data_IF_300710120812
#
_entry.id   IF_300710120812
#
_cell.length_a   1.000
_cell.length_b   1.000
_cell.length_c   1.000
_cell.angle_alpha   90.00
_cell.angle_beta   90.00
_cell.angle_gamma   90.00
#
_symmetry.space_group_name_H-M   'P 1'
#
loop_
_entity.id
_entity.type
_entity.pdbx_description
1 polymer ?
#
# COMPACT_ATOMS: atom_id res chain seq x y z
N UNK A 1 -10.83 -12.01 -4.26
CA UNK A 1 -10.03 -13.09 -4.09
C UNK A 1 -8.81 -13.74 -4.74
N UNK A 2 -7.77 -13.16 -5.40
CA UNK A 2 -7.01 -14.02 -5.96
C UNK A 2 -5.86 -15.00 -5.25
N UNK A 3 -5.80 -16.10 -5.09
CA UNK A 3 -5.13 -16.96 -5.03
C UNK A 3 -3.40 -16.69 -5.32
N UNK A 4 -2.92 -17.28 -3.91
CA UNK A 4 -1.24 -16.67 -3.79
C UNK A 4 -1.35 -18.46 -3.74
N UNK A 5 -1.11 -18.58 -4.95
CA UNK A 5 -0.53 -20.45 -5.01
C UNK A 5 1.00 -19.96 -4.64
N UNK A 6 1.27 -20.28 -3.64
CA UNK A 6 2.09 -21.09 -2.52
C UNK A 6 3.29 -22.20 -3.40
N UNK A 7 3.82 -22.17 -4.27
CA UNK A 7 4.52 -23.92 -5.05
C UNK A 7 5.40 -23.33 -3.69
N UNK A 8 5.63 -24.72 -2.84
CA UNK A 8 6.32 -25.15 -2.19
C UNK A 8 7.62 -25.15 -2.99
N UNK A 9 8.72 -24.49 -2.97
CA UNK A 9 10.24 -24.19 -3.54
C UNK A 9 10.86 -23.97 -1.87
N UNK A 10 11.61 -24.72 -1.56
CA UNK A 10 12.83 -24.57 -0.83
C UNK A 10 13.08 -23.41 -0.53
N UNK A 11 12.66 -22.11 -0.77
CA UNK A 11 13.31 -20.33 -0.80
C UNK A 11 12.02 -19.62 -0.45
N UNK A 12 11.85 -19.07 0.38
CA UNK A 12 11.05 -18.23 0.62
C UNK A 12 11.60 -17.08 0.05
N UNK A 13 10.99 -16.19 -1.18
CA UNK A 13 11.21 -15.12 -2.28
C UNK A 13 10.18 -13.92 -2.24
N UNK A 14 9.42 -14.10 -1.05
CA UNK A 14 8.42 -13.23 -1.03
C UNK A 14 8.16 -12.50 0.53
N UNK A 15 8.64 -11.57 0.57
CA UNK A 15 8.44 -10.94 2.16
C UNK A 15 7.40 -9.57 1.19
N UNK A 16 5.97 -9.69 2.17
CA UNK A 16 5.33 -8.09 1.81
C UNK A 16 5.07 -6.91 2.80
N UNK A 17 4.99 -6.11 2.78
CA UNK A 17 4.99 -5.19 3.76
C UNK A 17 3.92 -3.96 3.22
N UNK A 18 2.84 -4.00 4.36
CA UNK A 18 1.80 -3.03 4.43
C UNK A 18 2.15 -1.62 5.03
N UNK A 19 1.26 -0.73 3.99
CA UNK A 19 1.43 1.20 4.87
C UNK A 19 0.66 1.34 4.81
N UNK A 20 0.08 2.27 5.71
CA UNK A 20 -1.10 2.89 5.57
C UNK A 20 -0.51 4.26 5.77
N UNK A 21 -1.32 5.47 5.48
CA UNK A 21 -0.66 6.53 5.58
C UNK A 21 -1.43 7.14 6.99
N UNK A 22 -1.03 8.07 7.79
CA UNK A 22 -1.65 8.76 8.79
C UNK A 22 -2.30 9.66 8.12
N UNK A 23 -3.85 9.72 8.07
CA UNK A 23 -4.39 11.05 7.41
C UNK A 23 -5.80 11.60 8.54
N UNK A 24 -4.95 13.02 9.03
CA UNK A 24 -5.78 13.62 9.57
C UNK A 24 -6.67 14.88 8.81
N UNK A 25 -7.72 14.55 8.79
CA UNK A 25 -8.86 15.57 8.25
C UNK A 25 -9.19 17.39 9.32
N UNK A 26 -8.61 18.32 8.48
CA UNK A 26 -8.52 19.51 9.38
C UNK A 26 -9.93 20.37 9.56
N UNK A 27 -10.88 19.43 9.23
CA UNK A 27 -11.98 20.16 8.74
C UNK A 27 -12.14 21.64 8.41
N UNK A 28 -10.97 21.61 7.05
CA UNK A 28 -11.17 22.89 6.30
C UNK A 28 -11.86 22.37 5.00
N UNK A 29 -12.16 23.07 4.17
CA UNK A 29 -13.29 22.58 2.92
C UNK A 29 -13.82 23.76 2.36
N UNK A 30 -13.82 23.95 0.65
CA UNK A 30 -14.33 25.01 0.17
C UNK A 30 -14.96 23.97 -1.19
N UNK A 31 -16.55 24.26 -1.00
CA UNK A 31 -17.77 24.02 -1.95
C UNK A 31 -17.83 24.70 -3.21
N UNK A 32 -17.87 24.46 -3.88
CA UNK A 32 -18.79 25.41 -5.44
C UNK A 32 -19.58 24.46 -5.81
N UNK A 33 -20.94 24.67 -5.99
CA UNK A 33 -21.79 24.51 -6.92
C UNK A 33 -22.26 25.40 -8.24
N UNK A 34 -22.17 24.39 -9.51
CA UNK A 34 -22.15 25.66 -10.51
C UNK A 34 -23.69 25.21 -10.94
N UNK A 35 -24.26 26.33 -10.99
CA UNK A 35 -25.70 26.44 -11.07
C UNK A 35 -26.40 26.72 -12.31
N UNK A 36 -25.67 27.30 -13.18
CA UNK A 36 -25.77 27.44 -14.22
C UNK A 36 -24.83 27.36 -15.35
N UNK A 37 -24.57 26.58 -16.65
CA UNK A 37 -23.87 26.31 -17.82
C UNK A 37 -23.19 27.65 -17.60
N UNK A 38 -23.73 28.86 -18.02
CA UNK A 38 -23.44 30.17 -18.08
C UNK A 38 -22.36 30.78 -16.76
N UNK A 39 -22.12 29.44 -16.06
CA UNK A 39 -21.19 30.12 -15.42
C UNK A 39 -21.69 30.73 -13.56
N UNK A 40 -23.01 30.55 -13.45
CA UNK A 40 -23.13 31.16 -12.40
C UNK A 40 -22.86 29.80 -11.61
N UNK A 41 -23.07 30.70 -10.02
CA UNK A 41 -22.50 29.55 -8.75
C UNK A 41 -22.39 29.62 -7.79
N UNK A 42 -22.98 29.42 -6.59
CA UNK A 42 -23.00 28.84 -5.47
C UNK A 42 -21.89 28.28 -4.45
N UNK A 43 -21.17 29.12 -3.48
CA UNK A 43 -20.48 29.01 -2.79
C UNK A 43 -20.18 29.34 -1.52
N UNK A 44 -19.44 27.99 -0.28
CA UNK A 44 -19.24 28.00 0.66
C UNK A 44 -18.12 27.42 1.17
N UNK A 45 -17.26 28.09 2.35
CA UNK A 45 -15.97 27.86 2.68
C UNK A 45 -15.96 27.62 4.24
N UNK A 46 -15.39 26.63 4.98
CA UNK A 46 -15.07 26.95 6.18
C UNK A 46 -13.90 28.31 6.54
N UNK A 47 -13.53 28.71 5.49
CA UNK A 47 -12.23 30.16 5.57
C UNK A 47 -13.38 31.36 5.50
N UNK A 48 -13.31 31.92 6.32
CA UNK A 48 -14.14 33.09 6.80
C UNK A 48 -14.05 34.52 5.59
N UNK A 49 -12.56 34.70 4.94
CA UNK A 49 -12.38 35.26 4.64
C UNK A 49 -12.70 35.04 2.94
N UNK A 50 -12.50 34.19 2.64
CA UNK A 50 -13.39 34.01 1.69
C UNK A 50 -15.06 34.11 1.26
N UNK A 51 -15.58 33.64 2.53
CA UNK A 51 -16.82 33.93 2.29
C UNK A 51 -17.63 35.32 2.26
N UNK A 52 -16.54 36.20 3.04
CA UNK A 52 -16.54 37.85 2.91
C UNK A 52 -16.71 37.80 1.58
N UNK A 53 -15.31 37.59 0.68
CA UNK A 53 -15.66 37.95 -0.90
C UNK A 53 -16.04 37.39 -1.27
N UNK A 54 -17.37 36.54 -0.97
CA UNK A 54 -18.15 35.97 -2.24
C UNK A 54 -19.96 35.67 -1.30
N UNK A 55 -19.88 37.24 -0.64
CA UNK A 55 -20.88 37.45 0.34
C UNK A 55 -22.59 36.92 -0.79
N UNK A 56 -22.31 37.62 -2.21
CA UNK A 56 -23.24 37.55 -3.05
C UNK A 56 -23.82 36.49 -3.95
N UNK A 57 -22.73 35.35 -3.28
CA UNK A 57 -23.14 33.97 -3.86
C UNK A 57 -22.51 33.29 -2.89
N UNK A 58 -22.99 33.24 -1.92
CA UNK A 58 -22.63 32.46 -0.54
C UNK A 58 -23.93 32.00 0.13
N UNK A 59 -24.02 30.69 0.47
CA UNK A 59 -25.06 29.87 0.78
C UNK A 59 -24.30 29.21 2.34
N UNK A 60 -24.79 28.89 3.43
CA UNK A 60 -24.77 28.18 4.40
C UNK A 60 -25.11 26.92 4.38
N UNK A 61 -24.02 25.47 3.85
CA UNK A 61 -24.50 24.51 4.17
C UNK A 61 -24.83 23.73 5.88
N UNK A 62 -25.05 22.94 5.84
CA UNK A 62 -25.43 22.01 7.23
C UNK A 62 -24.00 20.95 6.66
N UNK A 63 -22.92 20.99 7.25
CA UNK A 63 -21.85 19.94 7.06
C UNK A 63 -22.24 18.81 8.30
N UNK A 64 -21.51 17.33 8.05
CA UNK A 64 -21.37 16.55 8.47
C UNK A 64 -20.52 15.94 8.33
N UNK A 65 -19.26 15.65 9.56
CA UNK A 65 -17.99 14.74 8.39
C UNK A 65 -17.59 14.02 9.73
N UNK A 66 -17.50 12.68 9.52
CA UNK A 66 -16.86 11.81 10.39
C UNK A 66 -15.71 10.82 10.39
N UNK A 67 -14.92 10.91 10.84
CA UNK A 67 -13.86 9.79 10.75
C UNK A 67 -13.74 8.66 11.39
N UNK A 68 -13.65 7.52 10.90
CA UNK A 68 -14.31 5.91 10.92
C UNK A 68 -12.50 5.52 11.02
N UNK A 69 -12.03 4.71 12.39
CA UNK A 69 -10.77 3.06 12.05
C UNK A 69 -11.98 2.11 12.07
N UNK A 70 -11.73 1.06 11.30
CA UNK A 70 -12.57 0.26 10.91
C UNK A 70 -12.02 -0.97 11.21
N UNK A 71 -10.33 -1.07 11.44
CA UNK A 71 -9.32 -1.98 11.99
C UNK A 71 -9.14 -1.93 13.47
N UNK A 72 -9.39 -0.92 13.94
CA UNK A 72 -9.02 -0.75 15.23
C UNK A 72 -7.42 -0.28 15.63
N UNK A 73 -6.52 0.46 14.52
CA UNK A 73 -5.46 0.25 14.58
C UNK A 73 -5.05 1.99 15.38
N UNK A 74 -5.73 2.49 15.48
CA UNK A 74 -5.90 4.35 15.59
C UNK A 74 -5.55 5.04 14.53
N UNK A 75 -5.63 4.61 13.94
CA UNK A 75 -5.14 5.59 12.75
C UNK A 75 -6.90 5.71 11.76
N UNK A 76 -7.20 6.76 11.11
CA UNK A 76 -8.32 6.71 10.88
C UNK A 76 -8.28 5.92 9.03
N UNK A 77 -9.32 5.44 8.55
CA UNK A 77 -9.09 4.60 7.29
C UNK A 77 -10.23 5.13 6.46
N UNK A 78 -11.43 5.21 6.82
CA UNK A 78 -12.58 6.22 6.17
C UNK A 78 -13.26 7.96 6.68
N UNK A 79 -13.53 8.70 5.86
CA UNK A 79 -13.60 9.89 5.92
C UNK A 79 -15.55 9.76 5.62
N UNK A 80 -16.54 9.69 5.89
CA UNK A 80 -17.61 10.00 5.82
C UNK A 80 -18.27 11.56 5.30
N UNK A 81 -18.24 11.90 4.45
CA UNK A 81 -18.82 13.54 4.53
C UNK A 81 -20.22 13.62 3.78
N UNK A 82 -21.11 13.98 4.66
CA UNK A 82 -22.36 14.59 4.21
C UNK A 82 -22.81 16.29 4.46
N UNK A 83 -23.01 17.11 2.77
CA UNK A 83 -23.35 18.14 2.42
C UNK A 83 -24.56 18.36 2.45
N UNK A 84 -25.41 19.35 3.31
CA UNK A 84 -26.77 20.37 2.80
C UNK A 84 -26.57 21.26 2.27
N UNK A 85 -26.56 21.76 1.20
CA UNK A 85 -26.70 22.92 0.20
C UNK A 85 -28.05 23.61 0.05
N UNK A 86 -28.34 24.61 0.76
CA UNK A 86 -30.03 24.84 0.52
C UNK A 86 -30.10 25.79 -0.74
N UNK A 87 -30.50 25.31 -1.76
CA UNK A 87 -30.91 25.89 -3.10
C UNK A 87 -32.13 26.66 -3.22
N UNK A 88 -32.60 27.36 -3.70
CA UNK A 88 -33.86 27.72 -3.98
C UNK A 88 -34.47 26.98 -5.26
N UNK A 89 -35.84 27.12 -5.54
CA UNK A 89 -36.33 25.67 -5.94
C UNK A 89 -36.79 25.95 -7.33
N UNK A 90 -35.97 26.82 -8.07
CA UNK A 90 -35.43 27.00 -9.54
C UNK A 90 -33.75 26.63 -10.05
N UNK A 91 -33.51 26.82 -9.04
CA UNK A 91 -31.74 26.62 -9.06
C UNK A 91 -31.25 25.15 -9.35
N UNK A 92 -30.88 25.07 -10.39
CA UNK A 92 -30.54 23.34 -11.09
C UNK A 92 -29.26 23.05 -10.57
N UNK A 93 -28.55 22.28 -10.19
CA UNK A 93 -26.89 22.28 -10.05
C UNK A 93 -25.97 21.49 -11.87
N UNK A 94 -25.14 21.58 -12.15
CA UNK A 94 -24.64 21.22 -13.22
C UNK A 94 -23.19 20.90 -13.02
N UNK A 95 -22.73 21.41 -12.10
CA UNK A 95 -21.68 20.57 -11.54
C UNK A 95 -20.92 21.01 -10.03
N UNK A 96 -20.19 19.83 -9.55
CA UNK A 96 -19.57 20.36 -8.19
C UNK A 96 -18.04 19.81 -7.73
N UNK A 97 -17.82 20.88 -7.28
CA UNK A 97 -16.46 21.14 -6.65
C UNK A 97 -16.29 21.04 -5.30
N UNK A 98 -15.44 20.22 -4.74
CA UNK A 98 -15.17 20.34 -3.42
C UNK A 98 -13.67 19.71 -3.23
N UNK A 99 -13.29 21.17 -2.54
CA UNK A 99 -11.50 20.59 -2.26
C UNK A 99 -11.68 20.74 -0.67
N UNK A 100 -11.02 19.65 -0.34
CA UNK A 100 -10.64 18.90 1.22
C UNK A 100 -9.36 19.52 1.55
N UNK A 101 -9.08 19.52 2.30
CA UNK A 101 -7.38 19.69 2.95
C UNK A 101 -7.08 19.19 4.27
N UNK A 102 -6.63 18.26 4.03
CA UNK A 102 -5.44 17.07 4.75
C UNK A 102 -4.46 17.76 5.13
N UNK A 103 -3.96 17.22 7.32
CA UNK A 103 -2.54 16.94 7.32
C UNK A 103 -2.01 15.32 6.82
N UNK A 104 -1.22 15.41 5.86
CA UNK A 104 -0.71 13.73 5.72
C UNK A 104 0.32 13.50 6.01
N UNK A 105 0.68 12.31 6.88
CA UNK A 105 1.93 11.74 6.80
C UNK A 105 2.48 10.51 5.97
N UNK A 106 3.45 10.89 5.10
CA UNK A 106 3.57 9.45 3.93
C UNK A 106 5.08 8.84 4.57
N UNK A 107 5.49 7.60 4.61
CA UNK A 107 6.64 7.28 4.90
C UNK A 107 7.17 6.83 3.13
N UNK A 108 5.81 5.98 2.71
CA UNK A 108 6.58 5.92 1.18
C UNK A 108 4.80 6.39 0.33
N UNK A 109 5.28 6.31 -1.12
CA UNK A 109 4.49 6.87 -2.13
C UNK A 109 3.23 5.81 -2.26
N UNK A 110 2.08 6.80 -2.34
CA UNK A 110 0.81 5.92 -2.18
C UNK A 110 -0.22 6.87 -3.31
N UNK A 111 -0.97 6.25 -4.18
CA UNK A 111 -1.70 6.67 -5.11
C UNK A 111 -3.51 7.17 -5.19
N UNK A 112 -3.74 8.33 -5.03
CA UNK A 112 -5.00 8.97 -4.84
C UNK A 112 -5.92 8.65 -6.18
N UNK A 113 -6.83 7.49 -5.77
CA UNK A 113 -7.98 6.98 -6.97
C UNK A 113 -8.97 7.76 -6.74
N UNK A 114 -9.14 8.70 -7.44
CA UNK A 114 -10.75 9.55 -7.40
C UNK A 114 -11.52 8.45 -8.00
N UNK A 115 -12.42 8.05 -6.77
CA UNK A 115 -13.96 7.00 -7.58
C UNK A 115 -14.84 7.94 -8.39
N UNK A 116 -15.37 8.04 -9.48
CA UNK A 116 -16.49 8.88 -9.51
C UNK A 116 -18.08 8.70 -8.61
N UNK A 117 -18.32 9.84 -9.23
CA UNK A 117 -19.16 10.69 -8.53
C UNK A 117 -20.74 10.10 -9.17
N UNK A 118 -21.45 8.93 -8.22
CA UNK A 118 -22.64 8.77 -8.93
C UNK A 118 -23.90 9.80 -9.08
N UNK A 119 -24.24 10.60 -10.01
CA UNK A 119 -25.42 11.79 -10.16
C UNK A 119 -26.40 10.80 -10.24
N UNK A 120 -27.37 11.09 -8.97
CA UNK A 120 -28.65 10.37 -8.49
C UNK A 120 -29.68 11.90 -8.98
N UNK A 121 -30.83 11.78 -10.09
CA UNK A 121 -31.72 12.65 -10.31
C UNK A 121 -32.56 12.58 -9.17
N UNK A 122 -33.62 13.38 -9.04
CA UNK A 122 -34.85 13.40 -8.49
C UNK A 122 -34.53 14.59 -6.96
N UNK A 123 -33.99 15.52 -6.99
CA UNK A 123 -34.60 16.77 -6.37
C UNK A 123 -36.11 16.87 -6.21
N UNK A 124 -36.92 16.97 -5.16
CA UNK A 124 -37.89 18.04 -5.64
C UNK A 124 -37.76 19.50 -4.80
N UNK A 125 -38.28 20.33 -5.31
CA UNK A 125 -38.05 21.77 -5.44
C UNK A 125 -37.81 22.36 -3.98
N UNK A 126 -38.38 21.83 -3.18
CA UNK A 126 -37.90 22.54 -1.75
C UNK A 126 -36.59 21.51 -0.90
N UNK A 127 -36.61 20.61 -1.46
CA UNK A 127 -35.33 19.69 -0.66
C UNK A 127 -33.87 20.02 -1.03
N UNK A 128 -32.78 20.37 0.29
CA UNK A 128 -31.56 20.89 -0.35
C UNK A 128 -30.59 19.67 -1.37
N UNK A 129 -30.05 20.08 -2.03
CA UNK A 129 -29.21 19.45 -2.62
C UNK A 129 -27.35 19.07 -2.02
N UNK A 130 -27.93 17.54 -1.45
CA UNK A 130 -27.42 16.54 -0.82
C UNK A 130 -25.69 16.46 -1.62
N UNK A 131 -24.90 16.38 -1.19
CA UNK A 131 -23.32 16.10 -1.96
C UNK A 131 -23.22 14.65 -0.36
N UNK A 132 -23.03 13.83 -0.87
CA UNK A 132 -22.22 12.46 0.15
C UNK A 132 -21.15 11.90 -0.32
N UNK A 133 -20.11 12.39 -0.12
CA UNK A 133 -18.39 11.74 -0.50
C UNK A 133 -18.16 10.69 1.35
N UNK A 134 -17.70 9.72 0.02
CA UNK A 134 -17.00 8.51 0.99
C UNK A 134 -15.35 8.75 0.29
N UNK A 135 -14.26 8.88 1.42
CA UNK A 135 -12.92 9.36 1.19
C UNK A 135 -12.45 7.64 1.72
N UNK A 136 -11.83 7.10 0.88
CA UNK A 136 -11.34 6.05 2.19
C UNK A 136 -9.83 5.38 1.53
N UNK A 137 -9.47 5.49 2.67
CA UNK A 137 -7.72 5.32 3.03
C UNK A 137 -7.21 3.99 2.46
N UNK A 138 -6.91 3.90 1.91
CA UNK A 138 -7.19 2.31 1.53
C UNK A 138 -5.26 1.81 2.02
N UNK A 139 -5.21 0.81 3.00
CA UNK A 139 -4.02 -0.05 2.77
C UNK A 139 -3.29 -0.15 1.46
N UNK A 140 -1.95 0.58 1.00
CA UNK A 140 -1.59 -0.17 -0.18
C UNK A 140 0.11 -1.11 0.28
N UNK A 141 -0.43 -2.15 0.11
CA UNK A 141 0.32 -3.48 0.10
C UNK A 141 1.88 -3.07 -0.50
N UNK A 142 2.23 -2.40 -0.35
CA UNK A 142 3.90 -2.12 -0.86
C UNK A 142 4.38 -3.49 -1.01
N UNK A 143 4.59 -4.12 -2.46
CA UNK A 143 5.68 -5.05 -2.72
C UNK A 143 6.20 -6.10 -2.35
N UNK A 144 6.19 -6.78 -3.43
CA UNK A 144 6.52 -7.95 -3.26
C UNK A 144 8.49 -7.93 -3.37
N UNK A 145 9.09 -8.06 -2.18
CA UNK A 145 10.22 -8.41 -1.76
C UNK A 145 10.58 -9.62 -2.72
N UNK A 146 11.73 -9.14 -3.78
CA UNK A 146 11.82 -10.58 -4.26
C UNK A 146 13.48 -10.45 -4.00
N UNK A 147 14.00 -11.62 -3.43
CA UNK A 147 15.32 -11.50 -3.41
C UNK A 147 16.21 -11.35 -4.23
N UNK A 148 17.58 -10.40 -4.16
CA UNK A 148 18.35 -10.63 -5.63
C UNK A 148 19.11 -11.84 -4.99
N UNK A 149 19.98 -11.95 -6.12
CA UNK A 149 20.70 -12.94 -6.40
C UNK A 149 21.76 -13.21 -5.06
N UNK A 150 22.48 -11.95 -4.72
CA UNK A 150 23.64 -12.09 -3.45
C UNK A 150 22.56 -12.98 -2.12
N UNK A 151 21.59 -12.32 -1.77
CA UNK A 151 20.78 -13.21 -1.01
C UNK A 151 20.33 -14.15 -1.25
N UNK A 152 20.03 -14.91 -2.10
CA UNK A 152 20.01 -16.15 -2.44
C UNK A 152 21.12 -17.23 -1.87
N UNK A 153 22.26 -16.45 -2.52
CA UNK A 153 23.69 -16.92 -2.26
C UNK A 153 23.66 -16.97 -1.19
N UNK A 154 23.65 -16.29 -0.06
CA UNK A 154 23.93 -16.30 1.12
C UNK A 154 23.10 -17.33 2.29
N UNK A 155 22.10 -17.65 1.36
CA UNK A 155 20.92 -18.46 2.44
C UNK A 155 21.49 -19.65 1.26
N UNK A 156 21.60 -20.14 0.46
CA UNK A 156 22.40 -21.15 0.06
C UNK A 156 23.93 -22.00 0.34
N UNK A 157 24.64 -21.10 1.04
CA UNK A 157 25.95 -21.56 1.23
C UNK A 157 25.88 -22.29 2.23
N UNK A 158 24.91 -21.99 3.24
CA UNK A 158 24.86 -22.66 5.01
C UNK A 158 24.30 -24.14 4.45
N UNK A 159 23.38 -24.54 3.55
CA UNK A 159 23.02 -25.57 2.96
C UNK A 159 23.55 -26.69 2.68
N UNK A 160 24.83 -26.27 1.57
CA UNK A 160 25.50 -26.37 0.84
C UNK A 160 26.90 -27.18 1.86
N UNK A 161 26.94 -26.03 2.91
CA UNK A 161 28.01 -26.39 3.75
C UNK A 161 27.45 -27.43 4.73
N UNK A 162 26.20 -27.46 4.93
CA UNK A 162 25.75 -28.84 5.73
C UNK A 162 25.65 -30.29 4.97
N UNK A 163 25.30 -30.16 4.18
CA UNK A 163 25.65 -31.53 3.18
C UNK A 163 26.96 -32.08 3.00
N UNK A 164 28.04 -30.84 2.64
CA UNK A 164 29.44 -31.01 2.76
C UNK A 164 29.62 -31.90 3.35
N UNK A 165 29.68 -31.78 4.74
CA UNK A 165 30.02 -31.90 6.00
C UNK A 165 29.64 -33.71 6.34
N UNK A 166 28.33 -34.20 5.98
CA UNK A 166 27.75 -35.60 5.99
C UNK A 166 28.83 -36.37 4.69
N UNK A 167 28.67 -35.72 3.78
CA UNK A 167 29.62 -36.40 3.06
C UNK A 167 31.08 -36.50 3.21
N UNK A 168 31.59 -35.03 3.53
CA UNK A 168 33.31 -35.24 4.24
C UNK A 168 33.21 -36.64 4.67
N UNK A 169 32.70 -36.38 6.02
CA UNK A 169 32.47 -37.55 7.18
C UNK A 169 32.46 -39.04 6.51
N UNK A 170 31.38 -39.12 5.93
CA UNK A 170 30.92 -40.43 4.90
C UNK A 170 32.58 -41.31 3.83
N UNK A 171 33.38 -40.02 4.15
CA UNK A 171 33.64 -40.74 2.58
C UNK A 171 35.48 -40.76 3.60
N UNK A 172 35.80 -40.08 4.47
CA UNK A 172 36.95 -40.44 5.26
C UNK A 172 36.16 -42.18 5.69
N UNK A 173 35.17 -41.98 6.70
CA UNK A 173 34.89 -43.83 7.18
C UNK A 173 35.06 -44.55 6.30
N UNK A 174 34.42 -44.32 4.78
CA UNK A 174 34.81 -45.63 3.45
C UNK A 174 36.40 -45.53 3.42
N UNK A 175 36.98 -44.29 3.39
CA UNK A 175 38.40 -44.19 2.67
C UNK A 175 39.32 -44.79 3.90
N UNK A 176 39.13 -44.85 5.07
CA UNK A 176 39.37 -45.63 6.09
C UNK A 176 39.36 -47.28 5.86
N UNK A 177 38.35 -47.29 5.61
CA UNK A 177 37.71 -48.59 5.38
C UNK A 177 38.52 -49.64 4.23
N UNK A 178 38.68 -48.88 3.39
CA UNK A 178 38.90 -49.76 2.12
C UNK A 178 40.73 -49.90 2.40
N UNK A 179 41.00 -48.79 3.25
CA UNK A 179 42.34 -48.83 3.33
C UNK A 179 42.84 -50.41 4.34
N UNK A 180 42.10 -49.91 5.40
CA UNK A 180 42.15 -51.13 6.14
C UNK A 180 42.05 -52.50 6.09
N UNK A 181 41.16 -52.46 4.86
CA UNK A 181 40.81 -53.79 4.48
C UNK A 181 41.22 -54.35 3.16
N UNK A 182 41.99 -53.69 2.37
CA UNK A 182 42.86 -53.63 1.43
C UNK A 182 42.02 -54.19 0.35
N UNK A 183 41.00 -53.75 0.56
CA UNK A 183 39.98 -54.21 -0.66
C UNK A 183 40.44 -53.87 -2.36
N UNK A 184 41.02 -52.76 -2.09
CA UNK A 184 42.23 -52.21 -3.29
C UNK A 184 43.71 -52.32 -3.18
N UNK A 185 44.22 -52.30 -4.86
CA UNK A 185 45.82 -52.99 -4.01
C UNK A 185 46.06 -51.50 -4.48
N UNK A 186 47.04 -51.75 -3.42
CA UNK A 186 47.89 -50.17 -2.54
C UNK A 186 48.91 -50.59 -3.10
N UNK A 187 49.95 -49.96 -3.96
CA UNK A 187 51.44 -50.14 -4.52
C UNK A 187 51.65 -49.06 -3.51
N UNK A 188 52.99 -49.25 -2.81
CA UNK A 188 53.78 -48.97 -2.03
C UNK A 188 54.89 -47.87 -2.42
N UNK A 189 54.48 -46.63 -2.65
CA UNK A 189 55.55 -45.74 -3.60
C UNK A 189 56.46 -45.31 -2.49
N UNK A 190 57.88 -46.27 -3.10
CA UNK A 190 58.78 -46.16 -2.14
C UNK A 190 59.51 -44.33 -2.56
N UNK A 191 60.28 -43.84 -1.92
CA UNK A 191 60.58 -42.88 -2.19
C UNK A 191 62.27 -42.86 -2.67
N UNK A 192 61.85 -42.63 -4.19
CA UNK A 192 63.50 -42.51 -5.15
C UNK A 192 64.51 -41.70 -3.78
N UNK A 193 65.28 -42.50 -3.86
CA UNK A 193 66.97 -41.58 -3.81
C UNK A 193 67.02 -40.83 -5.09
N UNK A 194 67.44 -39.32 -4.77
CA UNK A 194 67.72 -38.27 -5.00
C UNK A 194 69.15 -38.46 -5.46
N UNK A 195 69.96 -39.04 -6.69
CA UNK A 195 71.50 -38.94 -6.87
C UNK A 195 71.65 -37.91 -6.99
N UNK A 196 72.57 -37.81 -5.83
CA UNK A 196 73.68 -36.71 -5.96
C UNK A 196 74.83 -37.09 -6.39
N UNK A 197 75.14 -36.39 -7.81
CA UNK A 197 75.84 -35.73 -9.20
C UNK A 197 75.60 -35.14 -9.84
#
# INVERSE_FOLDING_TARGET
MKYVRLHFRFWKKIESFSEQPDVNFKYEMLLILDTSLDGDYVTWSTYQNYNQLQMEKLRVPVVKAKENDVNGDGRNDELDLAIEMPLLDAEKVYGVKLILIYDYLLTVTTVLSNTYALWKTGRSAQDPFRVNALVRYKEEKIILYSPGFWQLIKGGWIQYVAILVVFWFVFTKIKIFIFQNQIVTTVVERPSKQKSQ
#
